data_IF_534222283741
#
_entry.id   IF_534222283741
#
_cell.length_a   1.000
_cell.length_b   1.000
_cell.length_c   1.000
_cell.angle_alpha   90.00
_cell.angle_beta   90.00
_cell.angle_gamma   90.00
#
_symmetry.space_group_name_H-M   'P 1'
#
loop_
_entity.id
_entity.type
_entity.pdbx_description
1 polymer ?
#
# COMPACT_ATOMS: atom_id res chain seq x y z
N UNK A 1 -13.01 9.31 -0.64
CA UNK A 1 -13.14 7.61 -0.77
C UNK A 1 -14.16 7.18 -2.00
N UNK A 2 -15.28 8.21 -1.91
CA UNK A 2 -16.53 7.70 -2.79
C UNK A 2 -16.51 8.25 -4.19
N UNK A 3 -15.41 9.50 -4.14
CA UNK A 3 -15.56 10.27 -5.75
C UNK A 3 -14.83 9.50 -6.39
N UNK A 4 -14.38 8.12 -6.25
CA UNK A 4 -13.86 7.17 -7.44
C UNK A 4 -14.86 6.23 -8.20
N UNK A 5 -15.50 6.17 -7.98
CA UNK A 5 -16.64 5.52 -8.32
C UNK A 5 -17.79 6.59 -9.34
N UNK A 6 -17.90 7.91 -8.52
CA UNK A 6 -18.84 8.60 -9.27
C UNK A 6 -18.11 9.10 -10.98
N UNK A 7 -16.26 9.21 -10.55
CA UNK A 7 -15.72 9.22 -11.67
C UNK A 7 -15.83 8.10 -12.52
N UNK A 8 -15.81 6.91 -12.14
CA UNK A 8 -15.73 5.53 -13.29
C UNK A 8 -16.90 5.31 -13.76
N UNK A 9 -17.96 6.03 -13.05
CA UNK A 9 -19.71 5.54 -13.66
C UNK A 9 -19.34 6.65 -14.92
N UNK A 10 -19.01 8.20 -14.32
CA UNK A 10 -19.24 9.21 -15.65
C UNK A 10 -18.04 8.38 -17.28
N UNK A 11 -17.29 8.27 -16.35
CA UNK A 11 -16.33 7.79 -17.54
C UNK A 11 -16.50 6.17 -18.22
N UNK A 12 -17.23 5.31 -17.75
CA UNK A 12 -18.26 4.13 -17.98
C UNK A 12 -18.75 5.09 -19.56
N UNK A 13 -20.07 5.94 -18.64
CA UNK A 13 -20.96 6.40 -20.01
C UNK A 13 -20.55 6.81 -20.63
N UNK A 14 -19.12 7.49 -20.80
CA UNK A 14 -18.21 8.24 -22.26
C UNK A 14 -17.65 7.28 -22.62
N UNK A 15 -16.92 5.72 -22.30
CA UNK A 15 -16.73 4.54 -23.45
C UNK A 15 -18.06 4.09 -24.34
N UNK A 16 -19.23 4.49 -23.48
CA UNK A 16 -20.60 3.34 -23.99
C UNK A 16 -20.54 4.41 -25.01
N UNK A 17 -20.85 5.81 -24.89
CA UNK A 17 -20.93 7.16 -26.36
C UNK A 17 -20.07 6.60 -27.21
N UNK A 18 -18.76 6.67 -27.38
CA UNK A 18 -17.71 6.33 -28.48
C UNK A 18 -18.11 4.96 -28.84
N UNK A 19 -18.48 4.20 -28.27
CA UNK A 19 -19.27 2.69 -28.41
C UNK A 19 -19.80 2.77 -29.60
N UNK A 20 -20.57 2.95 -29.20
CA UNK A 20 -22.01 3.74 -30.43
C UNK A 20 -22.21 4.96 -30.97
N UNK A 21 -20.91 5.79 -31.17
CA UNK A 21 -20.56 6.69 -32.12
C UNK A 21 -19.49 6.08 -33.36
N UNK A 22 -18.61 5.34 -32.80
CA UNK A 22 -17.79 4.57 -33.57
C UNK A 22 -17.97 3.47 -33.90
N UNK A 23 -19.13 3.20 -34.27
CA UNK A 23 -18.97 1.23 -34.73
C UNK A 23 -18.94 1.42 -36.12
N UNK A 24 -18.32 2.50 -36.52
CA UNK A 24 -17.11 1.92 -38.14
C UNK A 24 -17.30 0.93 -38.00
N UNK A 25 -17.01 -0.44 -38.94
CA UNK A 25 -16.49 -1.31 -38.68
C UNK A 25 -14.67 -0.66 -39.31
N UNK A 26 -13.48 -1.27 -38.63
CA UNK A 26 -12.47 -1.07 -39.18
C UNK A 26 -11.43 -2.15 -39.70
N UNK A 27 -11.12 -2.29 -40.90
CA UNK A 27 -10.18 -3.85 -41.52
C UNK A 27 -8.92 -3.71 -40.50
N UNK A 28 -8.74 -4.65 -40.21
CA UNK A 28 -7.26 -5.00 -39.14
C UNK A 28 -6.90 -6.09 -39.85
N UNK A 29 -5.42 -5.81 -40.87
CA UNK A 29 -4.75 -6.65 -41.67
C UNK A 29 -3.60 -7.30 -40.42
N UNK A 30 -3.77 -8.77 -40.14
CA UNK A 30 -3.52 -9.39 -39.38
C UNK A 30 -2.25 -10.33 -40.47
N UNK A 31 -1.48 -10.98 -39.99
CA UNK A 31 -0.07 -11.38 -40.74
C UNK A 31 -0.59 -12.83 -41.50
N UNK A 32 -1.89 -12.91 -40.63
CA UNK A 32 -2.37 -14.19 -41.73
C UNK A 32 -3.83 -14.06 -42.18
N UNK A 33 -4.39 -12.58 -42.66
CA UNK A 33 -5.40 -12.78 -42.65
C UNK A 33 -6.14 -11.09 -41.91
N UNK A 34 -7.39 -10.82 -43.04
CA UNK A 34 -8.27 -9.59 -42.56
C UNK A 34 -9.23 -9.74 -41.99
N UNK A 35 -9.68 -9.16 -40.66
CA UNK A 35 -11.05 -9.40 -40.17
C UNK A 35 -11.44 -7.47 -40.05
N UNK A 36 -13.03 -7.18 -40.28
CA UNK A 36 -13.65 -6.33 -39.60
C UNK A 36 -14.22 -6.47 -38.39
N UNK A 37 -13.48 -5.68 -37.18
CA UNK A 37 -14.38 -5.52 -36.26
C UNK A 37 -14.63 -3.63 -35.56
N UNK A 38 -15.18 -3.36 -34.93
CA UNK A 38 -15.23 -1.91 -34.55
C UNK A 38 -14.45 -1.65 -33.95
N UNK A 39 -13.57 -0.07 -34.21
CA UNK A 39 -12.05 0.19 -33.57
C UNK A 39 -12.10 0.22 -32.04
N UNK A 40 -13.34 0.38 -31.54
CA UNK A 40 -13.23 0.78 -29.99
C UNK A 40 -13.03 -0.86 -29.67
N UNK A 41 -12.46 -2.08 -29.97
CA UNK A 41 -12.43 -3.15 -29.36
C UNK A 41 -10.87 -2.89 -29.53
N UNK A 42 -10.55 -2.52 -30.15
CA UNK A 42 -8.74 -2.16 -30.38
C UNK A 42 -8.04 -0.97 -28.91
N UNK A 43 -8.85 -0.10 -29.12
CA UNK A 43 -8.41 1.39 -28.31
C UNK A 43 -8.93 0.42 -26.50
N UNK A 44 -10.24 0.00 -26.14
CA UNK A 44 -10.06 -1.04 -25.41
C UNK A 44 -9.11 -1.89 -24.51
N UNK A 45 -8.63 -2.43 -25.73
CA UNK A 45 -7.75 -4.32 -25.55
C UNK A 45 -6.10 -3.25 -25.51
N UNK A 46 -6.10 -2.04 -25.66
CA UNK A 46 -4.79 -1.10 -25.42
C UNK A 46 -4.51 -0.62 -24.14
N UNK A 47 -5.98 0.29 -23.96
CA UNK A 47 -6.29 0.85 -22.59
C UNK A 47 -6.34 -0.03 -21.84
N UNK A 48 -7.04 -1.13 -21.62
CA UNK A 48 -6.67 -2.46 -20.91
C UNK A 48 -5.35 -2.89 -20.61
N UNK A 49 -4.73 -3.31 -22.03
CA UNK A 49 -3.08 -3.94 -21.35
C UNK A 49 -2.51 -2.75 -20.64
N UNK A 50 -2.40 -1.39 -21.47
CA UNK A 50 -1.54 -0.21 -20.81
C UNK A 50 -1.87 -0.24 -19.13
N UNK A 51 -3.41 -0.14 -19.23
CA UNK A 51 -4.06 -0.37 -17.04
C UNK A 51 -3.27 -1.41 -16.55
N UNK A 52 -3.26 -3.02 -17.26
CA UNK A 52 -2.84 -3.95 -16.43
C UNK A 52 -1.11 -3.35 -15.97
N UNK A 53 -0.14 -3.29 -16.93
CA UNK A 53 0.69 -2.80 -16.68
C UNK A 53 1.29 -1.71 -15.53
N UNK A 54 0.51 -0.89 -15.71
CA UNK A 54 0.38 0.04 -14.46
C UNK A 54 -0.21 -0.07 -13.15
N UNK A 55 -1.41 -1.06 -12.85
CA UNK A 55 -1.84 -1.55 -12.47
C UNK A 55 -0.69 -2.69 -11.25
N UNK A 56 0.02 -3.25 -12.19
CA UNK A 56 1.25 -4.40 -11.37
C UNK A 56 2.69 -3.70 -11.13
N UNK A 57 2.83 -2.31 -11.24
CA UNK A 57 3.78 -1.44 -11.17
C UNK A 57 3.08 -0.49 -10.01
N UNK A 58 2.20 -0.04 -9.66
CA UNK A 58 1.34 -0.05 -8.54
C UNK A 58 1.74 -0.83 -7.54
N UNK A 59 0.90 -2.20 -7.52
CA UNK A 59 1.31 -2.96 -6.66
C UNK A 59 2.79 -3.53 -6.22
N UNK A 60 3.24 -3.44 -6.76
CA UNK A 60 4.96 -3.65 -6.31
C UNK A 60 5.47 -2.22 -5.98
N UNK A 61 5.06 -1.24 -6.12
CA UNK A 61 5.69 -0.01 -5.24
C UNK A 61 4.74 0.22 -4.26
N UNK A 62 3.36 -0.48 -3.96
CA UNK A 62 2.66 -0.21 -2.80
C UNK A 62 3.55 -1.36 -1.92
N UNK A 63 3.77 -2.61 -2.46
CA UNK A 63 4.19 -3.18 -1.15
C UNK A 63 5.65 -2.98 -0.89
N UNK A 64 6.45 -2.58 -1.64
CA UNK A 64 7.80 -2.00 -0.94
C UNK A 64 7.61 -0.70 0.06
N UNK A 65 6.52 0.25 -0.35
CA UNK A 65 6.05 0.85 1.35
C UNK A 65 5.42 0.34 1.99
N UNK A 66 4.82 -0.40 1.77
CA UNK A 66 4.48 -1.25 3.33
C UNK A 66 5.61 -1.97 3.84
N UNK A 67 6.60 -2.24 3.16
CA UNK A 67 7.93 -3.11 3.88
C UNK A 67 8.69 -2.19 4.76
N UNK A 68 8.71 -0.62 4.12
CA UNK A 68 9.45 0.67 4.50
C UNK A 68 8.76 1.11 5.85
N UNK A 69 7.77 0.49 5.98
CA UNK A 69 6.43 1.38 6.71
C UNK A 69 6.74 0.17 8.26
N UNK A 70 6.93 -1.20 8.10
CA UNK A 70 6.85 -2.06 8.42
C UNK A 70 8.11 -2.34 9.54
N UNK A 71 9.41 -1.92 8.63
CA UNK A 71 10.79 -1.51 9.13
C UNK A 71 10.91 -0.45 10.05
N UNK A 72 10.61 0.93 9.97
CA UNK A 72 10.57 1.59 10.48
C UNK A 72 10.01 1.72 11.54
N UNK A 73 8.53 1.13 11.71
CA UNK A 73 7.81 0.50 12.88
C UNK A 73 8.70 -0.47 14.14
N UNK A 74 9.56 -1.03 13.49
CA UNK A 74 10.10 -2.16 14.28
C UNK A 74 11.59 -1.35 14.94
N UNK A 75 11.46 -0.73 14.10
CA UNK A 75 12.94 1.01 14.67
C UNK A 75 12.01 1.51 15.49
N UNK A 76 11.03 2.16 16.17
CA UNK A 76 10.53 3.22 16.53
C UNK A 76 10.10 2.27 17.83
N UNK A 77 9.41 1.10 17.69
CA UNK A 77 9.67 -0.04 18.85
C UNK A 77 10.89 -0.19 19.54
N UNK A 78 12.31 -0.42 18.80
CA UNK A 78 13.10 -0.85 19.15
C UNK A 78 13.96 0.17 19.98
N UNK A 79 13.71 1.54 19.58
CA UNK A 79 14.45 3.08 20.38
C UNK A 79 13.62 2.85 21.36
N UNK A 80 12.48 2.98 21.62
CA UNK A 80 11.20 2.86 23.09
C UNK A 80 11.57 2.12 23.59
N UNK A 81 12.11 0.87 23.45
CA UNK A 81 12.80 -0.06 24.25
C UNK A 81 13.87 0.20 25.11
N UNK A 82 14.27 1.08 25.20
CA UNK A 82 15.12 1.42 26.42
C UNK A 82 14.79 1.88 28.15
N UNK A 83 13.58 1.86 27.94
CA UNK A 83 13.30 1.67 29.55
C UNK A 83 12.70 0.93 30.36
N UNK A 84 12.46 -0.52 29.91
CA UNK A 84 12.29 -1.14 30.68
C UNK A 84 13.39 -2.42 31.50
N UNK A 85 14.30 -2.48 30.87
CA UNK A 85 15.24 -3.40 31.45
C UNK A 85 16.29 -2.42 32.09
N UNK A 86 16.12 -2.19 33.53
CA UNK A 86 16.70 -2.16 34.20
C UNK A 86 16.45 -2.66 34.83
N UNK A 87 17.83 -3.81 35.56
CA UNK A 87 17.64 -4.66 36.32
C UNK A 87 17.63 -3.83 38.16
N UNK A 88 16.50 -4.28 38.67
CA UNK A 88 15.69 -4.29 40.03
C UNK A 88 17.03 -4.66 41.21
N UNK A 89 18.35 -5.86 40.72
CA UNK A 89 19.12 -6.17 42.03
C UNK A 89 19.60 -5.58 42.77
N UNK A 90 19.96 -3.90 42.17
CA UNK A 90 21.57 -3.63 42.80
C UNK A 90 20.57 -2.88 44.25
N UNK A 91 19.78 -2.67 44.43
CA UNK A 91 19.18 -1.26 45.89
C UNK A 91 18.43 -2.34 47.37
N UNK A 92 19.20 -3.42 46.90
CA UNK A 92 18.83 -4.85 47.93
C UNK A 92 19.83 -5.12 49.39
N UNK A 93 20.99 -4.14 49.30
CA UNK A 93 22.02 -4.87 50.14
C UNK A 93 22.96 -3.50 50.39
N UNK A 94 22.33 -2.40 50.60
CA UNK A 94 22.93 -1.52 51.76
C UNK A 94 22.07 -0.41 53.20
N UNK A 95 21.22 -1.20 53.75
CA UNK A 95 20.37 -1.25 54.78
C UNK A 95 20.02 -1.89 55.90
N UNK A 96 21.60 -2.79 56.34
CA UNK A 96 21.11 -3.81 56.86
C UNK A 96 22.84 -3.74 58.23
N UNK A 97 23.34 -2.71 58.12
CA UNK A 97 23.76 -2.64 59.32
C UNK A 97 24.02 -0.83 60.23
N UNK A 98 22.51 -0.82 60.91
CA UNK A 98 22.82 0.10 61.77
C UNK A 98 21.95 -0.57 63.05
N UNK A 99 22.66 -1.69 64.13
CA UNK A 99 21.85 -1.47 65.26
C UNK A 99 21.71 -0.60 66.09
N UNK A 100 21.00 -0.50 67.05
CA UNK A 100 20.89 0.91 67.93
C UNK A 100 21.52 0.96 69.58
N UNK A 101 21.84 1.53 69.93
CA UNK A 101 21.24 1.83 71.37
C UNK A 101 20.85 3.45 71.71
N UNK A 102 19.31 3.44 72.14
CA UNK A 102 18.94 4.02 72.92
C UNK A 102 19.27 3.52 74.33
N UNK A 103 20.24 5.11 74.63
CA UNK A 103 19.63 4.66 76.29
C UNK A 103 19.79 6.42 76.99
N UNK A 104 19.18 7.23 78.25
CA UNK A 104 18.80 7.97 78.56
C UNK A 104 19.43 8.38 79.57
N UNK A 105 20.05 9.58 80.02
CA UNK A 105 20.20 9.97 81.21
C UNK A 105 21.52 10.23 81.48
#
# INVERSE_FOLDING_TARGET
MQWKIIVSLMFSLIIVLLAVANKSPVTINYIFGSVQIPLIIVIVSSALAGGLIIGMLGLVNQAKLQWKINSLKKEITRLETPSKDLPSSTLSNSSAKSEVPTQNQ
#
